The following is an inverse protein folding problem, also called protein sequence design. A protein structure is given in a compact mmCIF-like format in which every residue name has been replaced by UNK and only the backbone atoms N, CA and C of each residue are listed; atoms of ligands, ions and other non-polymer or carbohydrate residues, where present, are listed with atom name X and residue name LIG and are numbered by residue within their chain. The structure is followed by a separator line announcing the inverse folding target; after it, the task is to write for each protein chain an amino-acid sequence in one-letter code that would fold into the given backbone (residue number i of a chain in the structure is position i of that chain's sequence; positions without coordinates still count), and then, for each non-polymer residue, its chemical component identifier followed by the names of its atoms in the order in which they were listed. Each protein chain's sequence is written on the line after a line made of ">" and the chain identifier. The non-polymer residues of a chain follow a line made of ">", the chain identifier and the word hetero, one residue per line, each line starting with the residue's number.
data_IF_078218078792
#
_entry.id   IF_078218078792
#
_cell.length_a   1.000
_cell.length_b   1.000
_cell.length_c   1.000
_cell.angle_alpha   90.00
_cell.angle_beta   90.00
_cell.angle_gamma   90.00
#
_symmetry.space_group_name_H-M   'P 1'
#
loop_
_entity.id
_entity.type
_entity.pdbx_description
1 polymer ?
#
# COMPACT_ATOMS: atom_id res chain seq x y z
N UNK A 1 11.38 -22.30 -27.33
CA UNK A 1 12.40 -20.77 -26.72
C UNK A 1 12.30 -22.27 -25.25
N UNK A 2 11.78 -22.88 -24.66
CA UNK A 2 11.96 -23.87 -23.99
C UNK A 2 13.44 -24.47 -23.79
N UNK A 3 13.18 -25.36 -25.08
CA UNK A 3 14.90 -25.62 -25.57
C UNK A 3 16.07 -24.10 -25.37
N UNK A 4 15.98 -23.20 -25.35
CA UNK A 4 16.97 -22.23 -25.67
C UNK A 4 17.13 -22.24 -23.89
N UNK A 5 16.15 -22.12 -23.51
CA UNK A 5 15.96 -21.83 -21.90
C UNK A 5 16.65 -22.79 -21.24
N UNK A 6 16.54 -23.78 -21.40
CA UNK A 6 17.32 -24.96 -20.81
C UNK A 6 18.82 -24.86 -21.09
N UNK A 7 19.52 -24.56 -21.92
CA UNK A 7 20.58 -24.51 -22.60
C UNK A 7 21.15 -23.66 -21.86
N UNK A 8 20.57 -22.01 -21.46
CA UNK A 8 20.87 -20.92 -20.82
C UNK A 8 21.26 -21.13 -19.55
N UNK A 9 20.54 -22.15 -18.82
CA UNK A 9 20.08 -22.06 -17.05
C UNK A 9 21.38 -23.87 -17.16
N UNK A 10 21.56 -24.14 -17.94
CA UNK A 10 22.31 -25.33 -18.01
C UNK A 10 24.32 -24.74 -17.94
N UNK A 11 24.05 -24.00 -18.50
CA UNK A 11 25.45 -22.86 -18.48
C UNK A 11 25.84 -22.30 -17.25
N UNK A 12 24.72 -21.97 -16.52
CA UNK A 12 24.77 -21.26 -15.24
C UNK A 12 25.02 -22.20 -13.86
N UNK A 13 23.85 -23.63 -13.58
CA UNK A 13 23.02 -24.45 -13.02
C UNK A 13 23.87 -25.73 -13.08
N UNK A 14 24.26 -26.24 -12.13
CA UNK A 14 25.46 -27.89 -11.64
C UNK A 14 24.20 -28.71 -11.88
N UNK A 15 23.54 -29.30 -12.59
CA UNK A 15 22.45 -30.54 -12.08
C UNK A 15 23.17 -31.79 -12.22
N UNK A 16 22.97 -32.54 -11.32
CA UNK A 16 23.52 -34.33 -11.34
C UNK A 16 24.01 -34.67 -12.25
N UNK A 17 24.68 -35.04 -13.00
CA UNK A 17 25.09 -35.78 -14.40
C UNK A 17 23.82 -37.09 -14.70
N UNK A 18 23.41 -37.65 -13.69
CA UNK A 18 22.81 -38.83 -13.93
C UNK A 18 21.35 -38.31 -14.33
N UNK A 19 20.97 -37.27 -13.55
CA UNK A 19 19.83 -36.30 -13.99
C UNK A 19 19.66 -35.63 -15.17
N UNK A 20 21.03 -35.39 -15.97
CA UNK A 20 21.14 -34.82 -16.92
C UNK A 20 21.09 -35.71 -17.86
N UNK A 21 21.61 -36.94 -17.72
CA UNK A 21 21.66 -38.12 -18.68
C UNK A 21 20.36 -38.58 -19.26
N UNK A 22 19.73 -38.72 -18.12
CA UNK A 22 18.42 -39.38 -17.87
C UNK A 22 17.50 -38.89 -18.64
N UNK A 23 17.12 -37.32 -18.12
CA UNK A 23 16.07 -36.95 -18.78
C UNK A 23 16.56 -35.83 -19.89
N UNK A 24 17.48 -35.82 -20.70
CA UNK A 24 18.08 -35.30 -21.78
C UNK A 24 17.12 -35.07 -22.81
N UNK A 25 15.75 -36.19 -23.29
CA UNK A 25 15.13 -36.08 -24.23
C UNK A 25 13.71 -35.28 -23.83
N UNK A 26 13.64 -35.41 -22.09
CA UNK A 26 12.36 -34.65 -21.59
C UNK A 26 12.21 -33.33 -21.30
N UNK A 27 12.44 -32.08 -22.07
CA UNK A 27 12.36 -30.64 -21.45
C UNK A 27 11.85 -30.52 -20.69
N UNK A 28 10.81 -31.04 -20.38
CA UNK A 28 9.45 -30.07 -19.01
C UNK A 28 10.08 -30.63 -18.31
N UNK A 29 10.82 -32.35 -18.44
CA UNK A 29 11.24 -32.53 -16.95
C UNK A 29 12.72 -31.62 -16.36
N UNK A 30 13.42 -32.08 -17.45
CA UNK A 30 14.53 -31.00 -17.51
C UNK A 30 14.57 -29.38 -17.08
N UNK A 31 13.31 -28.52 -17.56
CA UNK A 31 12.96 -27.48 -16.87
C UNK A 31 12.62 -27.55 -15.23
N UNK A 32 11.54 -28.37 -15.02
CA UNK A 32 11.46 -28.29 -13.56
C UNK A 32 12.49 -28.80 -12.89
N UNK A 33 14.09 -29.30 -12.95
CA UNK A 33 14.56 -29.63 -12.17
C UNK A 33 15.15 -28.69 -12.16
N UNK A 34 15.60 -27.60 -12.87
CA UNK A 34 16.12 -26.27 -13.25
C UNK A 34 15.28 -25.76 -12.06
N UNK A 35 14.26 -25.59 -12.00
CA UNK A 35 13.28 -24.45 -11.40
C UNK A 35 13.39 -24.99 -9.88
N UNK A 36 13.55 -26.16 -9.55
CA UNK A 36 13.72 -26.92 -8.50
C UNK A 36 15.37 -26.77 -7.51
N UNK A 37 16.13 -26.86 -8.74
CA UNK A 37 17.35 -25.97 -7.94
C UNK A 37 17.58 -24.84 -7.58
N UNK A 38 16.72 -23.78 -8.51
CA UNK A 38 16.78 -22.88 -8.22
C UNK A 38 16.29 -22.19 -6.98
N UNK A 39 15.05 -22.70 -6.41
CA UNK A 39 14.28 -22.53 -5.46
C UNK A 39 15.21 -23.19 -4.00
N UNK A 40 15.37 -23.97 -4.32
CA UNK A 40 16.59 -25.14 -3.73
C UNK A 40 17.24 -24.06 -2.93
N UNK A 41 17.87 -23.43 -3.67
CA UNK A 41 19.10 -22.47 -3.50
C UNK A 41 18.84 -20.97 -2.46
N UNK A 42 17.32 -20.66 -3.02
CA UNK A 42 16.75 -19.79 -2.57
C UNK A 42 16.59 -20.06 -0.78
N UNK A 43 15.72 -20.91 -1.10
CA UNK A 43 15.53 -21.84 0.70
C UNK A 43 16.89 -21.91 1.47
N UNK A 44 18.14 -22.47 1.09
CA UNK A 44 19.25 -22.27 1.88
C UNK A 44 19.58 -20.99 1.98
N UNK A 45 19.46 -20.33 1.43
CA UNK A 45 20.01 -18.90 1.54
C UNK A 45 19.03 -17.99 2.72
N UNK A 46 17.79 -18.52 2.45
CA UNK A 46 16.80 -18.17 3.49
C UNK A 46 16.85 -18.31 4.88
N UNK A 47 17.26 -19.81 5.29
CA UNK A 47 17.87 -20.33 6.14
C UNK A 47 19.26 -19.98 6.87
N UNK A 48 20.04 -19.38 6.28
CA UNK A 48 20.97 -18.84 6.64
C UNK A 48 20.92 -17.01 6.90
N UNK A 49 20.10 -16.67 6.37
CA UNK A 49 19.55 -15.13 7.14
C UNK A 49 18.87 -15.48 8.07
N UNK A 50 17.90 -16.16 8.18
CA UNK A 50 17.50 -16.36 9.53
C UNK A 50 18.03 -16.71 10.61
N UNK A 51 19.72 -17.26 10.40
CA UNK A 51 20.36 -17.42 11.68
C UNK A 51 21.36 -15.82 11.85
N UNK A 52 21.68 -15.44 10.73
CA UNK A 52 22.21 -13.93 10.71
C UNK A 52 21.63 -12.92 9.96
N UNK A 53 20.94 -12.12 10.29
CA UNK A 53 20.16 -11.06 9.60
C UNK A 53 21.20 -9.80 8.45
N UNK A 54 23.17 -9.97 9.14
CA UNK A 54 23.69 -9.14 8.39
C UNK A 54 24.43 -9.85 7.52
N UNK A 55 24.33 -11.46 7.11
CA UNK A 55 25.34 -12.18 5.83
C UNK A 55 24.22 -12.63 4.82
N UNK A 56 23.80 -11.40 4.34
CA UNK A 56 23.16 -11.50 2.61
C UNK A 56 23.93 -12.24 1.87
N UNK A 57 24.69 -13.19 1.24
CA UNK A 57 25.30 -13.73 0.20
C UNK A 57 24.26 -14.15 -0.64
N UNK A 58 24.26 -13.46 -1.59
CA UNK A 58 23.24 -14.18 -2.88
C UNK A 58 23.56 -15.20 -3.77
N UNK A 59 23.26 -16.42 -3.59
CA UNK A 59 23.06 -17.51 -4.29
C UNK A 59 23.53 -17.51 -6.01
N UNK A 60 24.20 -17.62 -6.55
CA UNK A 60 24.41 -17.26 -8.02
C UNK A 60 23.38 -17.91 -9.03
N UNK A 61 22.80 -18.95 -8.32
CA UNK A 61 21.37 -19.68 -9.17
C UNK A 61 20.22 -19.50 -8.41
N UNK A 62 20.03 -18.36 -7.42
CA UNK A 62 18.58 -18.51 -7.24
C UNK A 62 17.97 -17.37 -8.06
N UNK A 63 16.60 -17.34 -7.74
CA UNK A 63 15.59 -16.81 -8.36
C UNK A 63 15.85 -15.17 -7.99
N UNK A 64 16.31 -14.23 -8.29
CA UNK A 64 16.55 -12.51 -8.01
C UNK A 64 15.05 -11.99 -7.90
N UNK A 65 13.97 -12.63 -8.17
CA UNK A 65 12.45 -12.13 -8.46
C UNK A 65 11.58 -13.04 -8.44
N UNK A 66 10.66 -12.79 -7.80
CA UNK A 66 9.39 -13.48 -8.04
C UNK A 66 8.99 -13.50 -9.36
N UNK A 67 8.97 -12.52 -10.56
CA UNK A 67 8.73 -12.10 -12.11
C UNK A 67 9.44 -13.12 -12.48
N UNK A 68 11.02 -13.48 -12.21
CA UNK A 68 11.66 -14.89 -12.70
C UNK A 68 11.00 -15.83 -12.81
N UNK A 69 10.75 -15.81 -11.26
CA UNK A 69 10.03 -17.52 -11.48
C UNK A 69 8.87 -18.02 -12.11
N UNK A 70 8.09 -16.52 -12.06
CA UNK A 70 6.53 -16.62 -13.09
C UNK A 70 7.10 -16.53 -14.36
N UNK A 71 8.29 -15.99 -14.78
CA UNK A 71 8.45 -15.85 -16.52
C UNK A 71 8.69 -17.57 -16.81
N UNK A 72 9.67 -18.53 -16.12
CA UNK A 72 9.67 -19.66 -15.88
C UNK A 72 8.60 -20.56 -15.99
N UNK A 73 7.56 -19.86 -15.18
CA UNK A 73 6.14 -21.54 -15.17
C UNK A 73 5.75 -20.66 -16.21
N UNK A 74 5.69 -19.24 -17.05
CA UNK A 74 5.07 -18.84 -18.13
C UNK A 74 5.34 -19.95 -19.21
N UNK A 75 6.90 -20.11 -19.41
CA UNK A 75 7.59 -20.39 -20.22
C UNK A 75 7.17 -22.32 -20.49
N UNK A 76 7.25 -23.12 -19.82
CA UNK A 76 6.05 -23.78 -19.18
C UNK A 76 5.06 -23.80 -19.77
N UNK A 77 4.20 -22.80 -19.66
CA UNK A 77 2.06 -23.38 -20.08
C UNK A 77 2.42 -22.92 -21.31
N UNK A 78 3.21 -22.02 -21.97
CA UNK A 78 3.45 -21.28 -23.43
C UNK A 78 3.40 -23.13 -24.05
N UNK A 79 4.63 -23.18 -23.27
CA UNK A 79 5.21 -24.96 -24.25
C UNK A 79 4.14 -26.36 -24.19
N UNK A 80 3.58 -26.23 -23.42
CA UNK A 80 2.55 -27.39 -22.87
C UNK A 80 1.04 -26.97 -23.91
N UNK A 81 0.87 -25.81 -24.28
CA UNK A 81 0.05 -25.20 -25.38
C UNK A 81 0.44 -25.56 -26.20
N UNK A 82 1.56 -24.99 -27.03
CA UNK A 82 2.18 -25.50 -27.99
C UNK A 82 2.36 -26.83 -28.56
N UNK A 83 2.50 -27.89 -27.68
CA UNK A 83 2.35 -29.07 -27.30
C UNK A 83 1.09 -29.76 -27.61
N UNK A 84 -0.49 -29.21 -27.62
CA UNK A 84 -1.21 -29.24 -27.65
C UNK A 84 -1.53 -30.99 -25.98
N UNK A 85 -0.96 -30.04 -24.69
CA UNK A 85 -1.35 -30.20 -23.59
C UNK A 85 -2.29 -29.33 -22.49
N UNK A 86 -2.66 -28.43 -23.69
CA UNK A 86 -3.39 -27.26 -22.73
C UNK A 86 -4.29 -27.39 -21.49
N UNK A 87 -4.76 -28.42 -21.40
CA UNK A 87 -5.76 -28.80 -20.14
C UNK A 87 -4.62 -29.17 -18.75
N UNK A 88 -3.29 -29.30 -19.16
CA UNK A 88 -2.31 -29.15 -17.87
C UNK A 88 -1.96 -28.19 -17.45
N UNK A 89 -2.28 -26.69 -18.04
CA UNK A 89 -2.08 -25.52 -17.76
C UNK A 89 -3.52 -24.59 -17.28
N UNK A 90 -4.88 -24.82 -18.24
CA UNK A 90 -5.81 -24.32 -17.50
C UNK A 90 -6.80 -25.10 -16.41
N UNK A 91 -6.45 -26.30 -15.91
CA UNK A 91 -6.46 -26.98 -14.82
C UNK A 91 -5.27 -27.56 -13.80
N UNK A 92 -5.26 -28.19 -12.50
CA UNK A 92 -4.81 -28.87 -12.09
C UNK A 92 -3.08 -28.15 -11.28
N UNK A 93 -2.15 -28.52 -10.59
CA UNK A 93 -0.79 -27.84 -10.03
C UNK A 93 -0.19 -27.82 -10.38
N UNK A 94 -0.36 -27.17 -11.89
CA UNK A 94 0.90 -25.98 -12.68
C UNK A 94 0.10 -25.09 -12.53
N UNK A 95 -1.57 -25.05 -12.98
CA UNK A 95 -2.40 -23.58 -12.86
C UNK A 95 -1.99 -23.01 -11.36
N UNK A 96 -2.22 -23.94 -10.85
CA UNK A 96 -2.37 -23.69 -9.22
C UNK A 96 -1.03 -22.42 -8.87
N UNK A 97 -0.03 -23.24 -8.88
CA UNK A 97 1.24 -22.67 -8.64
C UNK A 97 1.86 -21.57 -9.31
N UNK A 98 1.17 -21.25 -10.70
CA UNK A 98 1.15 -20.49 -11.59
C UNK A 98 0.04 -18.89 -11.10
N UNK A 99 -0.83 -19.74 -10.49
CA UNK A 99 -1.51 -18.41 -9.92
C UNK A 99 -1.09 -18.10 -8.17
N UNK A 100 -0.62 -18.93 -7.87
CA UNK A 100 0.22 -18.80 -6.27
C UNK A 100 1.30 -17.47 -6.25
N UNK A 101 2.49 -17.76 -7.42
CA UNK A 101 3.50 -17.50 -7.73
C UNK A 101 3.05 -15.78 -7.92
N UNK A 102 2.18 -16.02 -8.72
CA UNK A 102 1.75 -14.55 -9.10
C UNK A 102 1.10 -13.37 -8.20
N UNK A 103 0.20 -14.34 -7.27
CA UNK A 103 -0.60 -13.72 -6.29
C UNK A 103 0.28 -13.38 -5.09
N UNK A 104 1.15 -14.26 -4.59
CA UNK A 104 2.06 -14.05 -3.47
C UNK A 104 3.24 -13.88 -3.70
N UNK A 105 4.43 -14.36 -4.58
CA UNK A 105 5.25 -14.23 -4.82
C UNK A 105 6.04 -14.91 -3.68
N UNK A 106 7.38 -14.21 -3.49
CA UNK A 106 8.18 -14.95 -2.57
C UNK A 106 7.60 -14.26 -1.27
N UNK A 107 7.15 -13.35 -0.97
CA UNK A 107 6.90 -12.50 0.25
C UNK A 107 5.64 -12.67 0.97
N UNK A 108 4.95 -13.43 0.31
CA UNK A 108 3.28 -13.72 0.46
C UNK A 108 2.53 -12.76 0.74
N UNK A 109 2.69 -11.82 1.53
CA UNK A 109 1.51 -10.79 1.98
C UNK A 109 3.11 -9.20 1.94
N UNK A 110 2.22 -7.99 1.11
CA UNK A 110 3.06 -6.79 1.35
C UNK A 110 2.24 -6.24 2.49
N UNK A 111 3.25 -5.86 3.19
CA UNK A 111 3.86 -5.04 4.29
C UNK A 111 3.61 -3.52 4.04
N UNK A 112 2.84 -2.60 5.28
CA UNK A 112 2.66 -1.19 5.01
C UNK A 112 3.57 -0.53 6.17
N UNK A 113 4.36 0.12 6.07
CA UNK A 113 5.03 1.28 7.17
C UNK A 113 3.81 2.05 7.40
N UNK A 114 3.71 2.87 8.75
CA UNK A 114 2.82 4.08 9.38
C UNK A 114 3.59 4.42 9.92
N UNK A 115 2.84 6.18 10.19
CA UNK A 115 4.06 6.84 10.99
C UNK A 115 2.72 7.81 10.97
N UNK A 116 2.54 8.56 12.41
CA UNK A 116 2.07 9.72 12.51
C UNK A 116 2.92 11.27 11.68
N UNK A 117 2.33 11.97 11.28
CA UNK A 117 3.01 13.07 10.75
C UNK A 117 3.58 13.79 11.51
N UNK A 118 3.62 14.28 12.68
CA UNK A 118 4.07 15.01 13.77
C UNK A 118 5.72 13.96 14.03
N UNK A 119 5.53 12.64 13.95
CA UNK A 119 7.04 12.16 13.98
C UNK A 119 7.67 12.52 12.76
N UNK A 120 7.28 12.67 11.33
CA UNK A 120 7.74 12.69 10.49
C UNK A 120 8.45 14.24 10.30
N UNK A 121 7.49 15.16 10.78
CA UNK A 121 7.53 16.77 11.36
C UNK A 121 9.00 16.96 11.98
N UNK A 122 8.94 16.31 13.42
CA UNK A 122 9.98 16.32 14.49
C UNK A 122 11.58 15.70 13.62
N UNK A 123 11.40 14.40 12.69
CA UNK A 123 12.84 14.13 12.19
C UNK A 123 13.12 14.90 11.34
N UNK A 124 12.07 15.40 9.90
CA UNK A 124 12.35 16.71 8.93
C UNK A 124 12.95 17.85 9.75
N UNK A 125 12.82 18.48 10.94
CA UNK A 125 13.05 19.09 11.74
C UNK A 125 14.71 18.97 11.71
N UNK A 126 15.20 17.79 12.56
CA UNK A 126 16.70 17.92 12.69
C UNK A 126 17.33 17.56 11.31
N UNK A 127 16.97 16.61 10.60
CA UNK A 127 17.53 16.65 9.49
C UNK A 127 17.46 18.04 8.84
N UNK A 128 17.10 18.95 8.72
CA UNK A 128 17.00 20.09 7.79
C UNK A 128 18.14 21.01 8.74
N UNK A 129 18.33 21.10 10.16
CA UNK A 129 19.15 21.64 10.92
C UNK A 129 20.40 21.27 10.87
N UNK A 130 20.67 19.94 10.82
CA UNK A 130 22.05 19.32 10.00
C UNK A 130 22.61 19.69 9.35
N UNK A 131 21.63 19.42 8.36
CA UNK A 131 22.50 19.89 7.16
C UNK A 131 22.57 21.60 6.93
N UNK A 132 22.04 22.21 8.05
CA UNK A 132 22.73 23.55 7.83
C UNK A 132 21.19 24.57 6.89
N UNK A 133 20.29 23.71 7.03
CA UNK A 133 19.14 24.82 6.16
C UNK A 133 18.40 25.40 7.16
N UNK A 134 18.29 25.33 7.86
CA UNK A 134 17.66 25.93 9.40
C UNK A 134 19.04 25.62 11.03
N UNK A 135 18.09 26.95 11.24
CA UNK A 135 18.92 27.29 12.25
C UNK A 135 18.87 26.31 13.73
N UNK A 136 17.36 25.78 14.11
CA UNK A 136 17.46 25.01 14.87
C UNK A 136 16.37 23.92 13.99
N UNK A 137 16.60 22.58 15.13
CA UNK A 137 15.57 21.70 14.89
C UNK A 137 13.85 22.36 15.15
N UNK A 138 13.67 22.87 16.29
CA UNK A 138 12.26 23.55 16.70
C UNK A 138 12.07 24.44 15.67
N UNK A 139 12.70 25.00 14.71
CA UNK A 139 12.95 26.27 13.60
C UNK A 139 11.79 25.57 12.99
N UNK A 140 11.82 24.27 12.22
CA UNK A 140 11.01 23.88 11.37
C UNK A 140 9.30 23.49 11.18
N UNK A 141 9.03 23.32 13.00
CA UNK A 141 7.57 22.85 13.27
C UNK A 141 6.91 24.58 13.46
N UNK A 142 8.04 25.82 13.08
CA UNK A 142 6.82 27.01 13.48
C UNK A 142 6.59 27.88 12.12
N UNK A 143 7.28 26.78 11.14
CA UNK A 143 7.04 27.45 9.54
C UNK A 143 5.28 26.90 9.42
N UNK A 144 4.84 28.01 8.71
CA UNK A 144 3.42 27.18 7.83
C UNK A 144 3.91 26.25 6.68
N UNK A 145 2.38 25.53 6.82
CA UNK A 145 2.65 24.95 5.21
C UNK A 145 3.04 24.80 4.33
N UNK A 146 3.34 26.03 3.64
CA UNK A 146 3.58 26.46 2.22
C UNK A 146 5.42 26.92 2.35
N UNK A 147 5.49 27.25 4.10
CA UNK A 147 7.01 27.89 4.21
C UNK A 147 7.83 26.14 3.95
N UNK A 148 6.84 25.22 4.78
CA UNK A 148 7.48 24.07 4.62
C UNK A 148 7.71 23.39 3.37
N UNK A 149 6.47 23.66 3.03
CA UNK A 149 6.61 22.72 1.30
C UNK A 149 7.69 23.44 0.12
N UNK A 150 8.07 24.54 0.71
CA UNK A 150 9.03 25.27 0.03
C UNK A 150 10.51 25.36 -0.19
N UNK A 151 10.46 24.49 1.48
CA UNK A 151 11.60 23.86 1.80
C UNK A 151 11.94 22.35 1.31
N UNK A 152 10.91 21.62 1.43
CA UNK A 152 10.81 20.50 1.08
C UNK A 152 10.97 19.88 -0.40
N UNK A 153 10.38 20.82 -1.15
CA UNK A 153 10.80 20.81 -2.67
C UNK A 153 12.42 21.31 -3.14
N UNK A 154 12.93 22.31 -2.07
CA UNK A 154 14.12 22.44 -2.57
C UNK A 154 15.56 21.01 -2.36
N UNK A 155 14.84 20.49 -1.13
CA UNK A 155 15.72 19.42 -0.54
C UNK A 155 15.45 18.22 -1.29
N UNK A 156 13.79 17.70 -2.27
CA UNK A 156 13.17 16.90 -3.17
C UNK A 156 14.21 16.98 -4.84
N UNK A 157 14.70 18.62 -5.08
CA UNK A 157 15.35 18.90 -5.77
C UNK A 157 17.24 18.61 -6.01
N UNK A 158 17.10 18.43 -4.52
CA UNK A 158 19.08 18.39 -4.32
C UNK A 158 18.96 17.30 -4.22
N UNK A 159 20.36 16.78 -5.02
CA UNK A 159 20.50 15.32 -5.01
C UNK A 159 21.68 14.44 -3.82
N UNK A 160 22.22 15.76 -3.18
CA UNK A 160 23.05 15.90 -1.91
C UNK A 160 21.98 15.01 -0.81
N UNK A 161 22.28 13.97 -0.05
CA UNK A 161 22.02 13.60 1.40
C UNK A 161 22.05 14.79 2.08
N UNK A 162 20.74 14.74 3.14
CA UNK A 162 20.77 15.83 4.35
C UNK A 162 21.88 15.76 5.03
N UNK A 163 21.72 13.75 5.50
CA UNK A 163 22.72 13.47 6.29
C UNK A 163 24.13 12.95 5.98
N UNK A 164 25.30 13.52 6.81
CA UNK A 164 26.54 12.85 6.26
C UNK A 164 26.64 11.98 7.26
N UNK A 165 27.82 10.94 6.94
CA UNK A 165 28.15 9.09 7.46
C UNK A 165 28.44 9.86 8.72
N UNK A 166 28.57 10.62 9.45
CA UNK A 166 29.66 10.73 10.74
C UNK A 166 28.55 11.90 11.38
N UNK A 167 27.17 12.13 11.33
CA UNK A 167 26.67 12.99 12.23
C UNK A 167 25.58 11.67 13.29
N UNK A 168 26.01 12.72 14.26
CA UNK A 168 25.20 11.56 15.44
C UNK A 168 23.46 12.54 15.68
N UNK A 169 22.44 11.59 15.44
CA UNK A 169 21.28 11.95 15.14
C UNK A 169 20.33 11.48 16.67
N UNK A 170 19.14 12.66 17.07
CA UNK A 170 18.13 12.01 18.33
C UNK A 170 18.18 10.72 17.92
N UNK A 171 17.87 9.65 18.85
CA UNK A 171 17.27 8.23 18.82
C UNK A 171 15.82 8.24 18.23
N UNK A 172 14.91 9.34 18.29
CA UNK A 172 13.82 9.50 17.78
C UNK A 172 13.67 9.61 16.11
N UNK A 173 15.04 10.39 15.70
CA UNK A 173 14.77 10.76 14.26
C UNK A 173 15.74 9.77 13.56
N UNK A 174 17.10 8.80 14.58
CA UNK A 174 17.56 7.42 14.01
C UNK A 174 16.52 6.35 13.89
N UNK A 175 15.49 6.40 14.84
CA UNK A 175 14.73 4.94 14.73
C UNK A 175 13.64 5.62 13.68
N UNK A 176 13.25 6.51 12.78
CA UNK A 176 12.59 7.13 11.92
C UNK A 176 13.06 7.05 10.43
N UNK A 177 14.66 6.60 10.55
CA UNK A 177 15.77 6.77 9.21
C UNK A 177 15.78 5.41 9.47
N UNK A 178 15.95 4.59 10.62
CA UNK A 178 15.98 3.01 10.15
C UNK A 178 14.87 2.36 9.65
N UNK A 179 13.64 2.75 10.04
CA UNK A 179 12.52 2.49 9.68
C UNK A 179 12.85 2.34 7.93
N UNK A 180 13.15 3.77 7.07
CA UNK A 180 13.32 3.61 5.65
C UNK A 180 14.83 2.37 5.06
N UNK A 181 15.40 2.87 5.91
CA UNK A 181 16.98 1.86 5.92
C UNK A 181 15.82 0.13 5.99
N UNK A 182 15.58 -0.37 6.61
CA UNK A 182 14.90 -1.57 6.93
C UNK A 182 13.66 -1.62 5.35
N UNK A 183 13.03 -1.19 4.90
CA UNK A 183 12.63 -0.65 3.63
C UNK A 183 13.52 -1.30 2.79
N UNK A 184 14.67 -0.14 2.47
CA UNK A 184 15.67 -0.64 1.36
C UNK A 184 15.86 -1.96 1.71
N UNK A 185 16.86 -2.45 2.69
CA UNK A 185 17.03 -3.56 2.76
C UNK A 185 15.78 -4.99 2.36
N UNK A 186 14.81 -4.66 2.50
CA UNK A 186 13.84 -5.63 2.47
C UNK A 186 13.64 -5.67 0.81
N UNK A 187 13.57 -4.43 0.18
CA UNK A 187 13.65 -4.03 -0.98
C UNK A 187 14.73 -4.72 -1.83
N UNK A 188 16.39 -4.82 -1.55
CA UNK A 188 17.51 -5.41 -2.14
C UNK A 188 17.16 -6.55 -1.62
N UNK A 189 17.18 -7.04 -0.70
CA UNK A 189 17.49 -8.73 -0.03
C UNK A 189 16.12 -9.17 -0.55
N UNK A 190 14.60 -9.15 -0.08
CA UNK A 190 13.45 -10.10 -1.17
C UNK A 190 13.24 -9.72 -1.88
N UNK A 191 12.27 -8.32 -1.95
CA UNK A 191 11.55 -7.98 -3.24
C UNK A 191 10.81 -6.50 -2.97
N UNK A 192 10.96 -5.66 -4.22
CA UNK A 192 10.33 -4.05 -4.03
C UNK A 192 8.93 -4.43 -3.55
N UNK A 193 7.95 -5.40 -3.59
CA UNK A 193 6.30 -5.81 -3.61
C UNK A 193 6.77 -6.17 -2.24
N UNK A 194 7.63 -6.11 -1.33
CA UNK A 194 7.27 -6.73 0.56
C UNK A 194 7.21 -5.50 1.57
N UNK A 195 7.39 -4.23 0.67
CA UNK A 195 7.21 -2.92 1.77
C UNK A 195 6.53 -2.40 0.40
N UNK A 196 4.67 -2.13 0.52
CA UNK A 196 4.59 -1.00 -0.62
C UNK A 196 4.42 0.44 -0.71
N UNK A 197 4.35 0.81 0.65
CA UNK A 197 3.28 1.80 0.71
C UNK A 197 4.33 2.33 2.50
N UNK A 198 4.31 3.83 2.49
CA UNK A 198 4.12 4.76 3.79
C UNK A 198 3.02 5.42 4.61
N UNK A 199 2.29 5.23 4.90
CA UNK A 199 1.47 5.89 5.29
C UNK A 199 1.19 6.34 6.56
N UNK A 200 0.50 7.76 6.17
CA UNK A 200 0.85 8.92 7.13
C UNK A 200 -0.39 9.15 7.55
N UNK A 201 -0.81 8.89 9.43
CA UNK A 201 -1.43 9.53 9.93
C UNK A 201 -1.28 10.27 9.84
N UNK A 202 -2.88 11.33 10.39
CA UNK A 202 -3.14 12.49 10.90
C UNK A 202 -2.69 13.64 9.78
N UNK A 203 -2.48 13.56 8.02
CA UNK A 203 -2.47 14.21 7.28
C UNK A 203 -3.31 15.67 7.38
N UNK A 204 -2.57 16.62 7.76
CA UNK A 204 -3.11 17.77 7.94
C UNK A 204 -2.73 18.91 6.80
N UNK A 205 -1.25 18.45 5.96
CA UNK A 205 -1.06 19.83 4.96
C UNK A 205 0.07 18.66 3.55
N UNK A 206 -0.22 19.68 2.98
CA UNK A 206 0.54 19.16 2.26
C UNK A 206 2.09 19.00 2.33
N UNK A 207 2.74 19.35 3.25
CA UNK A 207 4.12 19.01 3.74
C UNK A 207 4.12 18.10 4.33
N UNK A 208 2.80 17.25 5.53
CA UNK A 208 2.69 15.92 5.81
C UNK A 208 3.26 14.61 4.81
N UNK A 209 2.87 15.31 3.74
CA UNK A 209 3.10 14.23 2.77
C UNK A 209 4.51 13.98 1.97
N UNK A 210 4.96 15.42 2.10
CA UNK A 210 6.61 15.67 1.50
C UNK A 210 7.34 15.31 2.29
N UNK A 211 6.96 15.25 3.92
CA UNK A 211 8.28 14.86 4.51
C UNK A 211 8.61 13.66 4.32
N UNK A 212 7.80 12.40 4.58
CA UNK A 212 8.06 10.88 4.26
C UNK A 212 8.83 10.51 3.00
N UNK A 213 8.40 11.68 2.01
CA UNK A 213 9.02 11.20 0.51
C UNK A 213 10.46 12.02 0.51
N UNK A 214 11.10 12.96 1.31
CA UNK A 214 12.32 13.52 1.70
C UNK A 214 12.87 12.13 2.22
N UNK A 215 12.54 11.74 3.54
CA UNK A 215 12.81 10.69 4.41
C UNK A 215 13.13 9.34 3.19
N UNK A 216 12.47 9.24 2.46
CA UNK A 216 12.22 7.99 1.67
C UNK A 216 13.14 8.27 0.37
N UNK A 217 13.57 9.71 0.13
CA UNK A 217 14.92 9.70 -0.97
C UNK A 217 16.17 9.63 -0.15
N UNK A 218 16.31 10.47 1.19
CA UNK A 218 17.79 10.09 2.16
C UNK A 218 17.64 8.63 2.19
N UNK A 219 17.00 7.83 2.13
CA UNK A 219 16.99 6.41 2.48
C UNK A 219 17.16 5.74 0.88
N UNK A 220 16.81 6.35 0.09
CA UNK A 220 17.87 5.37 -1.47
C UNK A 220 16.02 4.41 -1.26
N UNK A 221 14.88 5.50 -1.18
CA UNK A 221 13.43 4.10 -1.76
C UNK A 221 12.08 4.88 -2.13
N UNK A 222 12.41 6.44 -2.40
CA UNK A 222 11.70 7.23 -2.93
C UNK A 222 10.96 7.08 -4.23
N UNK A 223 11.66 5.66 -5.10
CA UNK A 223 11.09 5.75 -6.55
C UNK A 223 10.46 3.97 -6.65
N UNK A 224 10.69 3.46 -5.01
CA UNK A 224 9.82 2.08 -5.15
C UNK A 224 9.04 1.97 -3.63
N UNK A 225 8.10 3.40 -3.61
CA UNK A 225 7.33 3.54 -2.15
C UNK A 225 6.82 4.77 -2.36
N UNK A 226 5.58 4.06 -2.30
CA UNK A 226 4.09 5.03 -2.51
C UNK A 226 3.78 5.70 -1.03
N UNK A 227 3.68 6.73 -0.88
CA UNK A 227 3.27 7.62 -0.15
C UNK A 227 1.57 8.00 0.20
N UNK A 228 1.00 7.52 1.26
CA UNK A 228 -0.17 7.03 1.18
C UNK A 228 -0.81 8.36 1.88
N UNK A 229 -1.27 9.48 2.23
CA UNK A 229 -1.89 10.47 2.99
C UNK A 229 -3.57 9.07 3.49
N UNK A 230 -3.61 9.49 4.95
CA UNK A 230 -4.64 9.35 6.06
C UNK A 230 -5.59 9.86 6.30
N UNK A 231 -6.61 10.73 5.34
CA UNK A 231 -7.35 11.80 6.40
C UNK A 231 -8.46 10.93 7.36
N UNK A 232 -8.36 11.43 8.64
CA UNK A 232 -9.04 10.68 9.42
C UNK A 232 -10.21 11.29 10.49
N UNK A 233 -10.22 12.53 10.34
CA UNK A 233 -10.92 13.88 10.85
C UNK A 233 -12.40 14.14 9.96
N UNK A 234 -13.15 14.56 10.45
CA UNK A 234 -13.95 15.24 9.25
C UNK A 234 -13.57 16.53 8.83
N UNK A 235 -13.05 17.25 9.79
CA UNK A 235 -12.13 18.13 8.79
C UNK A 235 -11.29 17.39 7.62
N UNK A 236 -9.83 16.98 8.09
CA UNK A 236 -9.09 16.33 7.24
C UNK A 236 -10.23 15.80 5.65
N UNK A 237 -11.02 15.21 6.45
CA UNK A 237 -12.00 14.73 5.24
C UNK A 237 -12.34 15.52 3.74
N UNK A 238 -12.83 16.91 4.51
CA UNK A 238 -13.45 17.46 4.04
C UNK A 238 -12.29 18.42 3.10
N UNK A 239 -10.76 18.35 3.36
CA UNK A 239 -10.00 19.51 3.35
C UNK A 239 -9.54 18.49 2.07
N UNK A 240 -9.68 17.68 2.34
CA UNK A 240 -8.47 16.37 1.58
C UNK A 240 -8.20 16.58 0.01
N UNK A 241 -9.75 17.20 -0.70
CA UNK A 241 -9.86 17.65 -2.31
C UNK A 241 -9.29 18.61 -2.56
N UNK A 242 -8.82 19.16 -1.81
CA UNK A 242 -8.40 20.56 -1.84
C UNK A 242 -6.68 20.60 -1.80
N UNK A 243 -6.18 19.36 -0.89
CA UNK A 243 -4.92 19.34 -0.24
C UNK A 243 -4.29 18.37 -1.37
N UNK A 244 -5.15 18.04 -1.64
CA UNK A 244 -4.80 16.97 -3.08
C UNK A 244 -4.30 17.67 -4.23
N UNK A 245 -5.35 18.67 -4.22
CA UNK A 245 -5.10 19.50 -5.69
C UNK A 245 -4.00 20.27 -5.76
N UNK A 246 -3.36 20.77 -4.68
CA UNK A 246 -2.37 21.87 -4.09
C UNK A 246 -0.74 20.57 -4.34
N UNK A 247 -0.63 19.32 -3.85
CA UNK A 247 -0.02 18.63 -3.83
C UNK A 247 -0.13 17.64 -5.34
N UNK A 248 -0.63 17.74 -5.74
CA UNK A 248 -0.44 17.48 -7.34
C UNK A 248 -0.12 18.79 -8.38
N UNK A 249 -0.32 19.77 -7.86
CA UNK A 249 0.76 20.78 -8.44
C UNK A 249 1.81 20.90 -8.02
N UNK A 250 2.61 20.44 -7.12
CA UNK A 250 4.10 20.46 -6.54
C UNK A 250 4.71 19.65 -7.75
N UNK A 251 5.71 19.69 -8.27
CA UNK A 251 6.35 19.57 -9.44
C UNK A 251 7.45 17.91 -8.92
N UNK A 252 7.94 18.86 -8.14
CA UNK A 252 8.57 17.30 -7.22
C UNK A 252 7.68 15.87 -6.93
N UNK A 253 7.00 16.36 -6.50
CA UNK A 253 5.15 15.29 -6.27
C UNK A 253 5.23 14.56 -7.42
N UNK A 254 4.67 15.19 -8.54
CA UNK A 254 4.25 15.18 -9.76
C UNK A 254 5.51 13.80 -10.69
N UNK A 255 6.69 14.14 -10.19
CA UNK A 255 7.79 13.28 -10.84
C UNK A 255 8.09 11.75 -10.17
N UNK A 256 7.54 11.69 -8.44
CA UNK A 256 7.03 10.40 -8.01
C UNK A 256 6.10 10.05 -8.47
N UNK A 257 5.36 10.25 -8.56
CA UNK A 257 3.78 9.87 -9.12
C UNK A 257 4.07 9.31 -10.70
N UNK A 258 4.95 9.84 -11.63
CA UNK A 258 5.02 9.49 -12.96
C UNK A 258 5.98 7.71 -12.65
N UNK A 259 7.05 8.04 -11.59
CA UNK A 259 7.60 6.91 -11.60
C UNK A 259 6.88 6.02 -10.72
N UNK A 260 6.13 6.36 -9.82
CA UNK A 260 5.25 5.14 -9.05
C UNK A 260 3.98 4.53 -10.04
N UNK A 261 3.66 5.02 -11.80
CA UNK A 261 2.67 5.01 -12.74
C UNK A 261 1.90 5.15 -12.51
N UNK A 262 1.56 6.46 -12.24
CA UNK A 262 0.39 8.23 -12.16
C UNK A 262 -0.18 7.18 -11.53
N UNK A 263 -0.26 6.81 -9.87
CA UNK A 263 -1.53 6.35 -9.20
C UNK A 263 -1.05 6.95 -7.55
N UNK A 264 -2.06 7.39 -7.01
CA UNK A 264 -2.05 7.65 -5.85
C UNK A 264 -3.19 7.03 -4.88
N UNK A 265 -2.93 5.97 -4.09
CA UNK A 265 -3.74 5.42 -2.51
C UNK A 265 -3.96 6.41 -1.88
N UNK A 266 -5.09 6.44 -1.73
CA UNK A 266 -5.39 7.34 -0.71
C UNK A 266 -6.21 6.94 0.63
N UNK A 267 -5.67 6.41 1.68
CA UNK A 267 -6.39 6.16 3.13
C UNK A 267 -7.40 7.08 3.67
N UNK A 268 -8.42 6.19 3.96
CA UNK A 268 -9.95 6.99 4.41
C UNK A 268 -10.39 6.45 6.00
N UNK A 269 -10.14 7.33 7.11
CA UNK A 269 -10.40 6.68 8.54
C UNK A 269 -11.67 6.65 8.87
N UNK A 270 -12.66 5.96 9.29
CA UNK A 270 -13.27 5.37 9.81
C UNK A 270 -14.00 5.30 11.11
N UNK A 271 -13.05 4.49 12.04
CA UNK A 271 -13.26 5.21 13.50
C UNK A 271 -12.89 6.30 14.13
N UNK A 272 -12.18 7.28 13.67
CA UNK A 272 -11.14 8.21 14.01
C UNK A 272 -12.18 9.27 13.73
N UNK A 273 -12.89 9.25 12.29
CA UNK A 273 -14.21 10.24 12.00
C UNK A 273 -15.53 10.02 12.81
N UNK A 274 -15.78 8.89 13.01
CA UNK A 274 -16.71 8.60 13.94
C UNK A 274 -16.68 9.06 15.60
N UNK A 275 -15.54 8.84 16.00
CA UNK A 275 -15.36 9.28 16.97
C UNK A 275 -15.17 11.04 16.88
N UNK A 276 -15.04 11.70 16.20
CA UNK A 276 -15.12 13.32 15.86
C UNK A 276 -15.97 13.75 16.03
N UNK A 277 -17.04 12.97 14.86
CA UNK A 277 -18.33 13.96 14.69
C UNK A 277 -19.70 12.82 14.71
N UNK A 278 -19.43 11.81 15.17
CA UNK A 278 -20.30 10.83 15.22
C UNK A 278 -20.40 10.01 14.41
N UNK A 279 -21.45 8.93 14.19
CA UNK A 279 -22.04 8.35 12.97
C UNK A 279 -22.58 8.71 11.21
N UNK A 280 -23.49 9.70 11.94
CA UNK A 280 -24.62 10.05 10.29
C UNK A 280 -23.40 11.11 9.80
N UNK A 281 -22.71 11.67 10.22
CA UNK A 281 -21.72 13.03 9.81
C UNK A 281 -20.39 12.39 9.63
N UNK A 282 -19.87 11.38 10.03
CA UNK A 282 -18.89 10.65 9.23
C UNK A 282 -18.86 9.68 8.37
N UNK A 283 -20.00 8.87 8.00
CA UNK A 283 -20.42 8.54 6.58
C UNK A 283 -20.67 9.32 5.77
N UNK A 284 -21.65 10.24 6.07
CA UNK A 284 -21.73 11.52 5.07
C UNK A 284 -20.80 12.15 4.36
N UNK A 285 -19.51 12.76 5.49
CA UNK A 285 -18.26 12.91 5.25
C UNK A 285 -17.44 11.85 4.05
N UNK A 286 -17.59 10.61 4.43
CA UNK A 286 -16.96 9.75 3.92
C UNK A 286 -17.10 9.43 2.03
N UNK A 287 -18.67 9.78 2.24
CA UNK A 287 -19.46 9.51 0.86
C UNK A 287 -18.69 10.51 0.01
N UNK A 288 -19.01 11.84 0.65
CA UNK A 288 -18.99 13.46 0.03
C UNK A 288 -17.22 13.44 -0.66
N UNK A 289 -16.59 12.84 0.74
CA UNK A 289 -15.28 13.09 0.02
C UNK A 289 -14.53 12.19 -1.15
N UNK A 290 -15.34 10.86 -1.10
CA UNK A 290 -14.99 10.04 -2.31
C UNK A 290 -15.02 10.45 -3.31
N UNK A 291 -16.59 11.29 -3.62
CA UNK A 291 -16.73 11.76 -4.79
C UNK A 291 -15.77 12.70 -4.96
N UNK A 292 -15.07 13.91 -4.48
CA UNK A 292 -14.07 15.09 -4.95
C UNK A 292 -13.39 14.66 -4.93
N UNK A 293 -12.29 13.34 -4.42
CA UNK A 293 -11.33 12.60 -4.32
C UNK A 293 -11.16 12.41 -5.45
N UNK A 294 -12.22 11.54 -6.45
CA UNK A 294 -12.60 10.90 -7.49
C UNK A 294 -12.22 11.94 -8.64
N UNK A 295 -13.10 13.34 -8.42
CA UNK A 295 -13.32 13.76 -9.31
C UNK A 295 -11.44 15.30 -9.55
N UNK A 296 -11.21 15.43 -8.43
CA UNK A 296 -9.99 15.94 -8.31
C UNK A 296 -8.57 14.99 -8.66
N UNK A 297 -8.75 13.84 -8.92
CA UNK A 297 -7.55 12.86 -9.63
C UNK A 297 -7.37 12.90 -10.92
N UNK A 298 -8.89 12.56 -11.36
CA UNK A 298 -9.57 12.61 -12.51
C UNK A 298 -8.75 14.26 -13.23
N UNK A 299 -8.98 15.17 -12.62
CA UNK A 299 -8.31 16.93 -13.08
C UNK A 299 -7.07 16.50 -13.50
N UNK A 300 -6.43 15.97 -12.87
CA UNK A 300 -4.85 15.95 -12.91
C UNK A 300 -4.51 14.78 -13.37
N UNK A 301 -5.47 13.81 -14.07
CA UNK A 301 -5.00 12.46 -14.52
C UNK A 301 -4.55 11.64 -13.73
N UNK A 302 -4.14 11.82 -12.58
CA UNK A 302 -4.02 10.42 -11.61
C UNK A 302 -4.93 9.25 -11.53
N UNK A 303 -4.22 8.42 -11.74
CA UNK A 303 -5.07 6.86 -11.12
C UNK A 303 -5.43 7.16 -9.67
N UNK A 304 -6.52 6.56 -9.26
CA UNK A 304 -6.84 6.65 -7.57
C UNK A 304 -7.31 5.27 -7.16
N UNK A 305 -7.00 4.93 -5.91
CA UNK A 305 -7.39 3.86 -4.94
C UNK A 305 -7.94 4.54 -3.66
N UNK A 306 -8.97 4.26 -3.30
CA UNK A 306 -9.26 4.03 -1.76
C UNK A 306 -8.81 3.24 -1.33
N UNK A 307 -8.44 3.30 0.00
CA UNK A 307 -7.84 2.34 0.99
C UNK A 307 -8.85 2.81 2.47
N UNK A 308 -9.82 2.26 2.14
CA UNK A 308 -10.92 2.05 3.33
C UNK A 308 -10.76 1.68 4.53
N UNK A 309 -10.09 2.17 5.50
CA UNK A 309 -9.70 1.94 7.06
C UNK A 309 -10.86 1.40 7.82
N UNK A 310 -11.48 0.47 7.50
CA UNK A 310 -12.64 -0.16 8.01
C UNK A 310 -12.76 -0.68 9.14
N UNK A 311 -11.83 -0.85 10.10
CA UNK A 311 -11.47 -1.32 11.41
C UNK A 311 -12.42 -2.02 11.93
N UNK A 312 -13.36 -2.73 12.50
CA UNK A 312 -14.11 -2.97 13.79
C UNK A 312 -15.63 -2.49 12.67
N UNK A 313 -15.99 -2.08 12.07
CA UNK A 313 -17.38 -2.29 11.65
C UNK A 313 -17.57 -3.11 10.43
N UNK A 314 -16.76 -3.64 9.26
CA UNK A 314 -16.94 -4.44 8.52
C UNK A 314 -17.70 -5.87 8.78
N UNK A 315 -17.48 -6.36 10.30
CA UNK A 315 -17.60 -7.58 11.03
C UNK A 315 -18.76 -7.58 12.30
N UNK A 316 -19.13 -6.15 12.36
CA UNK A 316 -19.68 -6.03 13.87
C UNK A 316 -20.38 -4.91 13.56
N UNK A 317 -21.35 -4.90 12.34
CA UNK A 317 -22.23 -4.15 11.83
C UNK A 317 -22.20 -3.16 11.25
N UNK A 318 -21.47 -2.80 10.57
CA UNK A 318 -20.98 -2.13 9.32
C UNK A 318 -21.01 -2.71 7.91
N UNK A 319 -22.08 -3.49 8.07
CA UNK A 319 -22.64 -4.25 6.41
C UNK A 319 -21.93 -5.49 5.92
N UNK A 320 -22.31 -5.77 4.99
CA UNK A 320 -21.37 -6.71 3.88
C UNK A 320 -20.70 -6.19 3.56
N UNK A 321 -19.17 -6.48 3.04
CA UNK A 321 -17.86 -5.74 2.11
C UNK A 321 -18.59 -5.46 0.67
N UNK A 322 -19.14 -6.48 0.20
CA UNK A 322 -20.11 -6.27 -1.11
C UNK A 322 -21.01 -4.80 -1.37
N UNK A 323 -22.17 -5.01 -0.57
CA UNK A 323 -23.20 -3.85 -0.18
C UNK A 323 -22.38 -2.18 0.00
N UNK A 324 -21.12 -2.21 0.43
CA UNK A 324 -20.35 -1.35 1.10
C UNK A 324 -19.56 -0.45 -0.31
N UNK A 325 -19.13 -1.93 -1.08
CA UNK A 325 -18.37 -1.30 -2.56
C UNK A 325 -19.44 -1.16 -3.53
N UNK A 326 -20.77 -1.42 -3.43
CA UNK A 326 -22.10 -1.21 -4.42
C UNK A 326 -22.52 0.30 -4.22
N UNK A 327 -22.34 0.87 -2.89
CA UNK A 327 -22.83 2.18 -2.31
C UNK A 327 -21.95 3.04 -2.40
N UNK A 328 -20.54 3.30 -2.96
CA UNK A 328 -19.58 4.34 -3.20
C UNK A 328 -20.20 4.95 -4.38
N UNK A 329 -19.88 6.33 -4.24
CA UNK A 329 -20.56 7.60 -4.81
C UNK A 329 -19.96 7.05 -6.65
N UNK A 330 -20.22 7.67 -7.63
CA UNK A 330 -20.50 6.96 -8.95
C UNK A 330 -18.95 8.00 -9.56
N UNK A 331 -18.35 7.21 -9.94
CA UNK A 331 -17.27 7.43 -10.54
C UNK A 331 -15.56 7.61 -9.32
N UNK A 332 -16.18 7.30 -8.08
CA UNK A 332 -14.94 6.75 -7.16
C UNK A 332 -14.41 5.60 -7.07
N UNK A 333 -14.90 4.66 -7.87
CA UNK A 333 -14.58 3.39 -8.17
C UNK A 333 -13.91 3.07 -9.22
N UNK A 334 -12.31 2.78 -9.41
CA UNK A 334 -12.06 2.22 -10.82
C UNK A 334 -11.52 0.83 -10.92
N UNK A 335 -12.13 -0.29 -10.05
CA UNK A 335 -11.77 -1.23 -10.66
C UNK A 335 -11.24 -2.13 -9.36
N UNK A 336 -10.34 -1.09 -8.61
CA UNK A 336 -9.60 -1.41 -7.25
C UNK A 336 -10.11 -1.31 -5.83
N UNK A 337 -9.91 -1.86 -5.01
CA UNK A 337 -10.08 -1.22 -3.68
C UNK A 337 -9.21 -2.28 -2.97
N UNK A 338 -9.16 -1.74 -2.11
CA UNK A 338 -8.44 -1.72 -0.82
C UNK A 338 -8.75 -1.54 0.89
N UNK A 339 -9.57 -2.52 1.57
CA UNK A 339 -9.48 -2.60 2.86
C UNK A 339 -9.33 -3.18 3.80
N UNK A 340 -9.05 -2.70 5.18
CA UNK A 340 -8.22 -3.33 6.32
C UNK A 340 -9.50 -4.31 7.29
N UNK A 341 -9.25 -5.60 7.20
CA UNK A 341 -9.56 -6.45 8.00
C UNK A 341 -9.12 -6.46 9.51
N UNK A 342 -9.67 -6.65 10.54
CA UNK A 342 -9.40 -6.97 11.70
C UNK A 342 -8.92 -8.81 11.84
N UNK A 343 -7.90 -8.99 12.65
CA UNK A 343 -7.31 -9.83 12.59
C UNK A 343 -8.69 -11.49 12.91
N UNK A 344 -9.70 -10.58 14.17
CA UNK A 344 -10.44 -11.97 14.36
C UNK A 344 -11.35 -12.28 12.90
N UNK A 345 -11.74 -11.01 12.64
CA UNK A 345 -12.23 -11.17 10.71
C UNK A 345 -12.11 -12.29 9.72
N UNK A 346 -10.48 -11.99 10.00
CA UNK A 346 -9.82 -12.87 9.06
C UNK A 346 -9.75 -14.30 9.25
N UNK A 347 -9.91 -14.46 10.69
CA UNK A 347 -10.00 -15.88 11.08
C UNK A 347 -11.65 -16.30 10.89
N UNK A 348 -12.74 -15.84 10.69
CA UNK A 348 -13.99 -15.76 10.08
C UNK A 348 -13.88 -16.25 9.02
N UNK A 349 -13.62 -15.33 7.98
CA UNK A 349 -13.80 -15.15 6.68
C UNK A 349 -12.99 -16.17 5.87
N UNK A 350 -11.64 -16.46 6.40
CA UNK A 350 -10.87 -16.95 5.35
C UNK A 350 -10.25 -18.15 6.03
N UNK A 351 -10.33 -18.47 7.44
CA UNK A 351 -10.08 -20.14 7.83
C UNK A 351 -10.71 -20.71 7.24
N UNK A 352 -11.87 -21.58 6.79
CA UNK A 352 -12.71 -22.13 5.51
C UNK A 352 -12.58 -21.86 4.74
N UNK A 353 -11.70 -22.42 3.51
CA UNK A 353 -11.64 -22.31 2.16
C UNK A 353 -13.28 -22.02 1.07
N UNK A 354 -14.30 -23.00 1.54
CA UNK A 354 -15.72 -22.62 1.37
C UNK A 354 -16.05 -21.42 1.61
N UNK A 355 -16.14 -21.00 2.45
CA UNK A 355 -16.22 -19.15 3.39
C UNK A 355 -15.65 -18.30 2.56
N UNK A 356 -14.21 -18.16 2.66
CA UNK A 356 -13.23 -17.53 1.43
C UNK A 356 -13.54 -17.26 0.61
N UNK A 357 -13.93 -18.61 -0.38
CA UNK A 357 -14.38 -18.61 -1.47
C UNK A 357 -15.64 -17.85 -2.10
N UNK A 358 -16.89 -17.94 -1.48
CA UNK A 358 -18.10 -17.57 -1.34
C UNK A 358 -17.89 -15.62 -0.87
N UNK A 359 -17.27 -15.73 0.12
CA UNK A 359 -17.23 -13.89 0.50
C UNK A 359 -16.02 -13.51 -0.78
N UNK A 360 -15.00 -14.12 -1.38
CA UNK A 360 -14.06 -13.49 -2.31
C UNK A 360 -15.22 -13.20 -3.70
N UNK A 361 -16.18 -14.18 -4.29
CA UNK A 361 -16.61 -13.90 -4.81
C UNK A 361 -17.77 -12.87 -4.91
N UNK A 362 -18.20 -13.09 -3.51
CA UNK A 362 -19.03 -11.48 -3.44
C UNK A 362 -18.48 -10.58 -3.56
N UNK A 363 -17.13 -9.75 -2.85
CA UNK A 363 -16.37 -8.51 -3.27
C UNK A 363 -16.29 -8.52 -4.95
N UNK A 364 -16.06 -9.61 -5.40
CA UNK A 364 -15.31 -9.40 -7.11
C UNK A 364 -16.77 -9.11 -8.00
N UNK A 365 -18.13 -9.79 -7.73
CA UNK A 365 -19.20 -9.67 -8.11
C UNK A 365 -19.62 -7.83 -7.67
N UNK A 366 -19.04 -7.54 -6.85
CA UNK A 366 -19.71 -6.49 -6.31
C UNK A 366 -18.72 -5.13 -6.71
N UNK A 367 -17.46 -5.54 -7.07
CA UNK A 367 -16.36 -4.96 -7.85
C UNK A 367 -16.69 -4.60 -9.56
N UNK A 368 -17.48 -5.45 -10.15
CA UNK A 368 -17.68 -5.97 -11.91
C UNK A 368 -18.75 -5.06 -11.28
N UNK A 369 -19.51 -5.09 -10.77
CA UNK A 369 -21.59 -4.15 -10.46
C UNK A 369 -21.01 -2.80 -10.61
N UNK A 370 -19.92 -2.84 -9.79
CA UNK A 370 -20.03 -1.07 -9.37
C UNK A 370 -19.15 -0.35 -10.73
N UNK A 371 -18.54 -1.35 -11.86
CA UNK A 371 -17.80 -0.97 -12.05
C UNK A 371 -19.19 -0.63 -13.84
N UNK A 372 -20.05 -1.16 -13.70
CA UNK A 372 -21.25 -1.00 -14.89
C UNK A 372 -21.75 0.43 -14.87
N UNK A 373 -21.89 0.92 -15.61
CA UNK A 373 -22.70 2.57 -15.62
C UNK A 373 -23.97 2.06 -15.20
N UNK A 374 -24.68 1.27 -15.70
CA UNK A 374 -26.04 0.81 -15.64
C UNK A 374 -26.88 1.17 -14.26
N UNK A 375 -25.81 0.79 -13.15
CA UNK A 375 -25.81 -0.22 -12.06
C UNK A 375 -25.60 1.02 -10.93
N UNK A 376 -25.17 2.54 -11.19
CA UNK A 376 -24.71 3.68 -11.04
C UNK A 376 -25.85 4.90 -10.60
N UNK A 377 -26.39 4.44 -9.16
CA UNK A 377 -27.27 5.60 -8.35
C UNK A 377 -27.50 7.01 -8.71
N UNK A 378 -27.60 7.80 -9.82
CA UNK A 378 -27.07 9.46 -9.71
C UNK A 378 -27.70 9.89 -8.45
N UNK A 379 -26.97 10.45 -7.12
CA UNK A 379 -27.35 11.29 -6.72
C UNK A 379 -27.80 12.54 -6.96
N UNK A 380 -28.71 13.25 -6.68
CA UNK A 380 -29.06 14.34 -6.79
C UNK A 380 -28.64 15.37 -6.06
N UNK A 381 -28.90 16.55 -6.42
CA UNK A 381 -27.93 17.62 -5.80
C UNK A 381 -28.79 18.03 -4.39
N UNK A 382 -30.32 17.51 -4.46
CA UNK A 382 -31.24 18.29 -3.36
C UNK A 382 -30.81 17.16 -2.55
N UNK A 383 -30.66 16.29 -2.64
CA UNK A 383 -30.06 14.30 -1.79
C UNK A 383 -29.00 15.03 -0.98
N UNK A 384 -27.85 15.56 -1.80
CA UNK A 384 -26.78 15.81 -0.87
C UNK A 384 -26.95 17.15 -0.38
N UNK A 385 -27.59 18.19 -0.08
CA UNK A 385 -27.82 19.73 0.16
C UNK A 385 -28.55 18.67 1.56
N UNK A 386 -29.64 17.94 1.58
CA UNK A 386 -30.20 17.31 2.87
C UNK A 386 -29.50 16.82 4.03
N UNK A 387 -28.65 15.51 2.90
CA UNK A 387 -27.64 14.98 3.84
C UNK A 387 -26.59 15.69 4.58
N UNK A 388 -26.04 16.61 3.57
CA UNK A 388 -24.76 17.77 4.38
C UNK A 388 -26.03 18.56 5.88
N UNK A 389 -27.08 18.88 5.72
CA UNK A 389 -27.64 19.85 6.57
C UNK A 389 -28.12 18.74 7.83
N UNK A 390 -28.61 17.55 7.76
CA UNK A 390 -28.48 16.34 8.37
C UNK A 390 -27.20 16.26 9.35
N UNK A 391 -26.18 15.88 8.71
CA UNK A 391 -25.04 15.74 9.15
C UNK A 391 -24.55 16.67 9.93
N UNK A 392 -24.23 17.50 9.63
CA UNK A 392 -24.14 18.89 10.39
C UNK A 392 -25.00 19.10 11.74
N UNK A 393 -26.02 19.20 11.76
CA UNK A 393 -26.89 18.76 12.64
C UNK A 393 -26.53 17.53 13.73
N UNK A 394 -26.20 16.55 13.13
CA UNK A 394 -25.90 15.53 13.73
C UNK A 394 -24.80 15.29 14.47
N UNK A 395 -23.41 16.05 13.61
CA UNK A 395 -22.11 16.02 14.61
C UNK A 395 -22.26 17.49 15.73
N UNK A 396 -23.24 18.29 15.34
CA UNK A 396 -23.22 19.72 16.20
C UNK A 396 -23.89 18.86 17.69
N UNK A 397 -24.60 18.17 17.44
CA UNK A 397 -25.61 17.06 18.64
C UNK A 397 -24.07 16.16 19.33
N UNK A 398 -23.79 15.71 18.74
CA UNK A 398 -22.75 14.43 19.23
C UNK A 398 -21.56 14.81 19.88
N UNK A 399 -21.28 16.10 19.51
CA UNK A 399 -19.94 17.08 19.97
C UNK A 399 -20.37 17.79 21.03
N UNK A 400 -21.49 18.09 21.53
CA UNK A 400 -22.04 19.06 22.25
C UNK A 400 -22.20 18.14 23.79
N UNK A 401 -22.42 16.34 23.13
CA UNK A 401 -22.61 15.62 24.36
C UNK A 401 -20.97 14.88 24.38
N UNK A 402 -20.47 14.55 23.78
CA UNK A 402 -19.21 13.87 24.04
C UNK A 402 -17.41 14.40 24.07
N UNK A 403 -17.93 16.13 23.55
CA UNK A 403 -16.68 16.57 23.50
C UNK A 403 -16.54 17.90 24.13
N UNK A 404 -18.25 18.20 24.62
CA UNK A 404 -18.12 19.49 25.39
C UNK A 404 -18.81 19.52 26.34
N UNK A 405 -19.48 18.46 26.96
CA UNK A 405 -19.83 18.09 28.16
C UNK A 405 -18.99 17.87 29.47
N UNK A 406 -18.62 18.50 29.98
CA UNK A 406 -17.39 17.93 31.07
C UNK A 406 -17.82 17.23 31.72
N UNK A 407 -18.91 16.35 32.26
CA UNK A 407 -19.56 15.40 32.98
C UNK A 407 -20.02 14.12 32.14
N UNK A 408 -19.39 14.28 30.72
CA UNK A 408 -19.71 13.14 29.81
C UNK A 408 -18.11 12.14 29.80
N UNK A 409 -17.51 12.19 29.90
CA UNK A 409 -16.40 11.82 30.30
C UNK A 409 -15.87 11.24 31.41
N UNK A 410 -16.26 12.06 32.50
CA UNK A 410 -16.69 11.49 34.08
C UNK A 410 -17.64 10.21 34.15
N UNK A 411 -18.65 10.18 33.31
CA UNK A 411 -19.60 9.25 33.22
C UNK A 411 -19.65 7.92 32.72
N UNK A 412 -18.10 8.51 31.63
CA UNK A 412 -18.00 7.01 30.84
C UNK A 412 -17.31 6.46 31.69
N UNK A 413 -15.88 7.15 31.93
CA UNK A 413 -15.22 6.55 33.13
C UNK A 413 -14.87 5.76 34.06
N UNK A 414 -16.44 5.86 34.77
CA UNK A 414 -17.25 5.47 35.92
C UNK A 414 -18.24 4.29 35.79
N UNK A 415 -18.77 4.53 33.90
CA UNK A 415 -19.47 3.35 34.12
C UNK A 415 -19.34 2.46 33.29
N UNK A 416 -17.76 1.96 33.15
CA UNK A 416 -17.45 0.95 32.17
C UNK A 416 -16.29 0.58 33.14
#
# INVERSE_FOLDING_TARGET
>A
PLAVSIKRDLEGLHLPDDVIRQHRAEPFVMKLYLIEARLTAGLEQLDSFSGNPGSHTTHPWEYKSEDAFVDDLRLLRESLIAANAGVLVSSGPLASLWQQAKTFGFHLAALDIRQHSDVHEVAIGELLYVAGVLTSAAAYAKLSDAEKVDVLRRELSNPRPLVGAHVTLTEKTQEVLDVYKTVRRAHRDLSKKTIRCSIVSMTHGVSDILEPLVLAKECGVDEDLDIVPLFETIDDLQRSSVLLDELFAVEEYRRHLDVMGNFQEIMLGYSDSSKDGGFVAANWALQDTQARLADTCRKHGVGMRLFHGRGGTVGRGGGRANKAIASQPKGSFAGRIRFTEQGEVVSFRYGLAPIAHRHLEQIVSACLTAMVPQFQVDETQKWKDLMGLLADESRRVYRAMVHEDPEFWSFFTQAT
#
